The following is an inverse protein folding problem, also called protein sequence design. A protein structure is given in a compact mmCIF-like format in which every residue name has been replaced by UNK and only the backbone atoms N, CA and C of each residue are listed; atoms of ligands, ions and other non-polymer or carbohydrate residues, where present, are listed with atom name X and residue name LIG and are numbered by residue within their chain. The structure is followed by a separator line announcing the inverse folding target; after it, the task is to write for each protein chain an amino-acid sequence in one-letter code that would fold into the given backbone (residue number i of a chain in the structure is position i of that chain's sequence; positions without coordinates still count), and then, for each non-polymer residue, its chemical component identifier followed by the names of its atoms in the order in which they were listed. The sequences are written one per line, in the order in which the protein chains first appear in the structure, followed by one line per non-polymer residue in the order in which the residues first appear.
data_IF_234760018429
#
_entry.id   IF_234760018429
#
_cell.length_a   1.000
_cell.length_b   1.000
_cell.length_c   1.000
_cell.angle_alpha   90.00
_cell.angle_beta   90.00
_cell.angle_gamma   90.00
#
_symmetry.space_group_name_H-M   'P 1'
#
loop_
_entity.id
_entity.type
_entity.pdbx_description
1 polymer ?
#
# COMPACT_ATOMS: atom_id res chain seq x y z
N UNK A 1 0.80 10.85 -15.98
CA UNK A 1 -0.53 10.18 -16.06
C UNK A 1 -1.11 10.47 -14.55
N UNK A 2 -2.52 10.69 -14.09
CA UNK A 2 -2.75 11.19 -12.89
C UNK A 2 -3.46 9.40 -12.56
N UNK A 3 -3.42 9.53 -11.21
CA UNK A 3 -4.27 8.61 -10.34
C UNK A 3 -5.63 9.09 -10.19
N UNK A 4 -6.95 8.98 -10.25
CA UNK A 4 -7.64 9.19 -9.24
C UNK A 4 -8.65 7.62 -8.94
N UNK A 5 -9.52 7.79 -7.82
CA UNK A 5 -9.87 6.32 -7.26
C UNK A 5 -11.19 7.08 -6.43
N UNK A 6 -12.09 6.04 -6.41
CA UNK A 6 -13.36 6.28 -5.84
C UNK A 6 -13.70 6.78 -4.59
N UNK A 7 -14.42 7.24 -3.95
CA UNK A 7 -14.58 7.69 -2.58
C UNK A 7 -13.36 8.54 -2.16
N UNK A 8 -12.98 9.42 -3.07
CA UNK A 8 -11.52 10.56 -3.14
C UNK A 8 -10.51 10.17 -2.25
N UNK A 9 -10.66 8.46 -1.94
CA UNK A 9 -8.98 7.85 -1.12
C UNK A 9 -7.93 8.61 -1.45
N UNK A 10 -7.86 8.94 -2.74
CA UNK A 10 -6.56 9.71 -3.54
C UNK A 10 -6.69 10.68 -4.76
N UNK A 11 -6.13 11.79 -5.21
CA UNK A 11 -5.99 11.99 -6.38
C UNK A 11 -4.90 12.76 -6.83
N UNK A 12 -4.19 12.39 -7.67
CA UNK A 12 -3.12 13.35 -7.73
C UNK A 12 -2.19 12.17 -8.98
N UNK A 13 -0.90 12.85 -8.96
CA UNK A 13 0.20 11.55 -9.98
C UNK A 13 0.37 10.46 -9.57
N UNK A 14 0.75 9.55 -10.15
CA UNK A 14 1.26 8.03 -10.23
C UNK A 14 2.59 8.04 -9.25
N UNK A 15 3.35 8.83 -9.60
CA UNK A 15 4.53 8.96 -8.65
C UNK A 15 4.13 9.22 -7.48
N UNK A 16 3.33 10.12 -6.90
CA UNK A 16 2.52 10.68 -5.96
C UNK A 16 2.25 9.78 -5.06
N UNK A 17 1.43 8.64 -5.45
CA UNK A 17 1.05 7.87 -5.30
C UNK A 17 1.72 6.50 -4.49
N UNK A 18 2.64 6.04 -5.54
CA UNK A 18 4.01 5.09 -4.91
C UNK A 18 4.53 5.70 -3.90
N UNK A 19 5.02 7.39 -3.77
CA UNK A 19 5.52 7.98 -2.72
C UNK A 19 4.81 7.90 -1.79
N UNK A 20 3.43 7.89 -1.52
CA UNK A 20 2.70 7.31 -0.51
C UNK A 20 2.35 6.10 0.10
N UNK A 21 2.24 5.04 -0.76
CA UNK A 21 2.21 3.98 -0.65
C UNK A 21 3.33 3.78 0.32
N UNK A 22 4.84 4.04 0.00
CA UNK A 22 6.26 4.05 0.40
C UNK A 22 6.56 4.45 1.85
N UNK A 23 5.68 5.58 2.29
CA UNK A 23 5.12 6.03 3.83
C UNK A 23 4.99 5.55 4.05
N UNK A 24 3.38 5.04 4.01
CA UNK A 24 2.64 3.89 4.67
C UNK A 24 3.52 2.24 4.86
N UNK A 25 4.29 1.92 4.10
CA UNK A 25 5.08 0.77 4.48
C UNK A 25 6.05 0.85 5.16
N UNK A 26 6.84 2.10 5.00
CA UNK A 26 7.47 2.41 6.34
C UNK A 26 7.35 2.72 7.46
N UNK A 27 5.94 3.22 7.41
CA UNK A 27 5.22 3.79 8.80
C UNK A 27 4.62 2.05 9.03
N UNK A 28 4.31 1.16 8.69
CA UNK A 28 4.71 -0.47 9.09
C UNK A 28 5.62 -1.00 9.12
N UNK A 29 6.57 -0.29 9.62
CA UNK A 29 7.89 -1.05 9.34
C UNK A 29 8.63 -2.52 8.54
N UNK A 30 7.55 -2.21 7.20
CA UNK A 30 7.94 -3.04 6.45
C UNK A 30 9.33 -3.14 5.98
N UNK A 31 10.30 -4.05 5.53
CA UNK A 31 11.94 -3.93 5.46
C UNK A 31 11.28 -2.98 3.71
N UNK A 32 12.85 -2.80 3.81
CA UNK A 32 13.01 -1.53 2.62
C UNK A 32 14.16 -1.68 2.02
N UNK A 33 14.48 -1.72 0.82
CA UNK A 33 16.41 -2.01 0.05
C UNK A 33 16.40 -0.92 -0.92
N UNK A 34 17.99 -0.70 -1.24
CA UNK A 34 17.73 -0.08 -2.35
C UNK A 34 18.37 -0.83 -3.83
N UNK A 35 18.00 -0.61 -4.42
CA UNK A 35 18.71 -1.35 -5.89
C UNK A 35 19.98 -1.16 -6.48
N UNK A 36 20.97 -2.05 -6.20
CA UNK A 36 22.12 -1.59 -6.16
C UNK A 36 22.75 -2.02 -7.70
N UNK A 37 21.42 -2.87 -8.44
CA UNK A 37 21.41 -3.49 -9.33
C UNK A 37 21.57 -1.55 -10.80
N UNK A 38 23.14 -1.53 -11.26
CA UNK A 38 22.97 -0.56 -12.58
C UNK A 38 22.33 -0.83 -13.70
N UNK A 39 21.57 -2.34 -13.68
CA UNK A 39 20.95 -2.38 -15.06
C UNK A 39 19.63 -2.90 -14.64
N UNK A 40 19.18 -2.80 -13.86
CA UNK A 40 17.64 -1.85 -13.23
C UNK A 40 17.17 -1.01 -13.59
N UNK A 41 15.95 -0.40 -13.99
CA UNK A 41 15.21 0.36 -14.42
C UNK A 41 15.43 1.56 -13.16
N UNK A 42 14.82 0.68 -11.94
CA UNK A 42 14.97 1.47 -10.47
C UNK A 42 16.18 1.43 -10.12
N UNK A 43 17.54 1.44 -10.02
CA UNK A 43 18.45 1.55 -9.82
C UNK A 43 18.62 2.61 -8.58
N UNK A 44 19.32 2.46 -7.73
CA UNK A 44 19.23 3.81 -6.40
C UNK A 44 18.10 3.75 -5.84
N UNK A 45 16.51 3.46 -6.22
CA UNK A 45 15.37 3.76 -5.37
C UNK A 45 15.04 3.06 -4.29
N UNK A 46 14.37 3.46 -3.58
CA UNK A 46 14.11 2.73 -2.34
C UNK A 46 12.90 1.37 -2.72
N UNK A 47 13.34 0.42 -2.35
CA UNK A 47 11.51 -0.31 -3.12
C UNK A 47 11.75 -1.43 -1.27
N UNK A 48 10.60 -1.54 -1.62
CA UNK A 48 9.93 -3.28 -0.10
C UNK A 48 10.97 -3.92 -0.88
N UNK A 49 11.43 -4.64 0.50
CA UNK A 49 12.29 -5.75 0.22
C UNK A 49 11.59 -6.86 0.85
N UNK A 50 10.24 -7.39 -0.09
CA UNK A 50 9.51 -8.14 0.52
C UNK A 50 9.78 -9.16 -1.35
N UNK A 51 9.40 -10.89 -0.56
CA UNK A 51 9.12 -11.84 -1.57
C UNK A 51 8.12 -11.57 -2.07
N UNK A 52 8.07 -10.79 -3.36
CA UNK A 52 6.94 -10.53 -4.09
C UNK A 52 6.13 -12.48 -4.60
N UNK A 53 7.07 -13.07 -5.02
CA UNK A 53 6.88 -14.35 -5.27
C UNK A 53 5.81 -14.95 -4.92
N UNK A 54 5.69 -14.84 -3.20
CA UNK A 54 4.43 -15.30 -2.81
C UNK A 54 3.29 -14.61 -3.21
N UNK A 55 2.76 -14.03 -4.17
CA UNK A 55 1.84 -13.10 -4.44
C UNK A 55 1.67 -12.90 -5.87
N UNK A 56 0.28 -13.80 -6.02
CA UNK A 56 -0.30 -14.22 -7.40
C UNK A 56 -0.81 -13.04 -7.94
N UNK A 57 -1.37 -13.04 -9.53
CA UNK A 57 -1.66 -12.04 -10.14
C UNK A 57 -2.96 -11.43 -9.69
N UNK A 58 -3.94 -12.34 -8.77
CA UNK A 58 -4.90 -12.16 -8.37
C UNK A 58 -5.24 -11.35 -6.97
N UNK A 59 -4.06 -11.77 -6.14
CA UNK A 59 -3.69 -10.70 -5.27
C UNK A 59 -3.02 -9.47 -5.86
N UNK A 60 -2.69 -9.15 -6.70
CA UNK A 60 -2.31 -8.44 -7.43
C UNK A 60 -3.72 -7.20 -8.09
N UNK A 61 -4.92 -7.97 -8.13
CA UNK A 61 -6.12 -7.43 -8.45
C UNK A 61 -6.63 -7.32 -7.31
N UNK A 62 -6.46 -7.17 -6.34
CA UNK A 62 -6.81 -7.11 -4.81
C UNK A 62 -8.01 -8.41 -4.53
N UNK A 63 -7.73 -9.76 -5.19
CA UNK A 63 -8.29 -10.77 -4.91
C UNK A 63 -7.53 -11.97 -3.73
N UNK A 64 -7.90 -11.82 -2.63
CA UNK A 64 -7.15 -12.18 -1.84
C UNK A 64 -7.47 -13.72 -0.91
N UNK A 65 -8.84 -14.22 -1.77
CA UNK A 65 -9.62 -15.08 -1.20
C UNK A 65 -9.90 -15.32 0.11
N UNK A 66 -9.17 -16.84 0.43
CA UNK A 66 -9.18 -16.83 1.90
C UNK A 66 -8.01 -16.92 2.83
N UNK A 67 -7.03 -16.41 1.98
CA UNK A 67 -5.74 -15.87 2.66
C UNK A 67 -5.63 -14.89 3.02
N UNK A 68 -5.34 -14.56 4.15
CA UNK A 68 -4.96 -13.29 4.55
C UNK A 68 -3.33 -12.47 4.08
N UNK A 69 -2.89 -11.89 3.89
CA UNK A 69 -1.51 -11.04 3.53
C UNK A 69 -0.82 -11.27 4.22
N UNK A 70 0.27 -11.62 3.81
CA UNK A 70 1.85 -11.98 4.55
C UNK A 70 2.69 -11.24 3.79
N UNK A 71 3.99 -11.00 4.20
CA UNK A 71 5.10 -10.35 3.99
C UNK A 71 6.36 -11.16 4.27
N UNK A 72 7.11 -11.47 3.82
CA UNK A 72 8.47 -12.46 3.96
C UNK A 72 9.56 -11.23 3.39
N UNK A 73 10.93 -11.65 4.05
CA UNK A 73 11.78 -10.64 3.38
C UNK A 73 12.62 -11.49 1.96
N UNK A 74 12.80 -10.90 0.89
CA UNK A 74 13.29 -11.62 0.26
C UNK A 74 14.76 -12.43 0.15
N UNK A 75 14.77 -13.46 -0.48
CA UNK A 75 15.87 -14.61 0.10
C UNK A 75 16.02 -15.23 1.45
N UNK A 76 14.91 -14.82 2.19
CA UNK A 76 15.01 -15.25 3.34
C UNK A 76 14.20 -16.33 3.68
N UNK A 77 14.76 -17.68 3.46
CA UNK A 77 14.57 -18.82 2.83
C UNK A 77 13.47 -19.49 3.72
N UNK A 78 13.80 -19.51 5.17
CA UNK A 78 14.06 -19.70 6.29
C UNK A 78 13.01 -18.77 7.45
N UNK A 79 13.23 -17.48 7.13
CA UNK A 79 11.68 -16.70 7.62
C UNK A 79 10.66 -16.97 7.78
N UNK A 80 9.70 -16.67 9.05
CA UNK A 80 8.25 -17.07 8.88
C UNK A 80 7.33 -15.51 8.68
N UNK A 81 6.51 -15.60 7.45
CA UNK A 81 6.13 -15.10 6.84
C UNK A 81 5.06 -14.07 7.66
N UNK A 82 4.92 -12.54 7.93
CA UNK A 82 4.80 -11.95 8.70
C UNK A 82 2.97 -11.15 8.00
N UNK A 83 2.13 -11.32 8.76
CA UNK A 83 0.90 -11.08 8.61
C UNK A 83 0.79 -9.07 8.60
N UNK A 84 0.44 -8.51 7.61
CA UNK A 84 -0.32 -7.20 8.16
C UNK A 84 -1.16 -7.08 7.31
N UNK A 85 -2.54 -6.01 7.86
CA UNK A 85 -3.38 -5.64 6.72
C UNK A 85 -2.98 -4.47 5.82
N UNK A 86 -2.21 -4.02 6.09
CA UNK A 86 -1.26 -2.82 5.13
C UNK A 86 -1.14 -3.47 3.57
N UNK A 87 -0.31 -4.64 3.96
CA UNK A 87 -0.52 -5.21 2.40
C UNK A 87 -1.42 -5.05 1.35
N UNK A 88 -2.75 -5.32 1.63
CA UNK A 88 -3.61 -5.05 0.85
C UNK A 88 -3.96 -3.55 -0.42
N UNK A 89 -2.97 -2.50 0.11
CA UNK A 89 -2.48 -1.85 -0.16
C UNK A 89 -1.57 -1.72 -1.22
N UNK A 90 -0.47 -2.11 -0.01
CA UNK A 90 1.42 -2.28 -0.99
C UNK A 90 1.36 -3.48 -1.97
N UNK A 91 0.80 -4.38 -2.08
CA UNK A 91 0.93 -5.46 -3.04
C UNK A 91 -0.08 -4.95 -3.72
N UNK A 92 -1.32 -4.07 -3.71
CA UNK A 92 -2.13 -4.42 -5.09
C UNK A 92 -1.69 -3.55 -6.24
N UNK A 93 -2.29 -3.81 -7.43
CA UNK A 93 -1.76 -2.61 -8.61
C UNK A 93 -2.73 -1.36 -8.82
N UNK A 94 -1.88 -0.62 -8.93
CA UNK A 94 -2.52 0.75 -9.50
C UNK A 94 -3.24 1.43 -10.74
N UNK A 95 -2.92 0.09 -11.23
CA UNK A 95 -3.11 0.44 -12.84
C UNK A 95 -4.56 -0.37 -13.54
N UNK A 96 -5.88 -0.18 -12.42
CA UNK A 96 -7.20 -0.78 -12.83
C UNK A 96 -7.59 -2.18 -11.57
N UNK A 97 -6.63 -1.92 -10.69
CA UNK A 97 -7.52 -3.29 -9.28
C UNK A 97 -8.40 -2.49 -8.50
N UNK A 98 -8.88 -2.97 -7.84
CA UNK A 98 -9.70 -2.49 -6.51
C UNK A 98 -9.27 -2.93 -5.45
N UNK A 99 -9.20 -2.05 -4.20
CA UNK A 99 -9.16 -2.81 -2.38
C UNK A 99 -10.81 -2.75 -2.69
N UNK A 100 -11.21 -4.36 -2.52
CA UNK A 100 -12.58 -4.91 -1.80
C UNK A 100 -13.08 -4.39 -0.69
N UNK A 101 -14.31 -4.36 -0.80
CA UNK A 101 -14.84 -3.98 0.45
C UNK A 101 -14.97 -4.94 1.85
N UNK A 102 -14.66 -6.50 1.39
CA UNK A 102 -14.51 -6.97 2.49
C UNK A 102 -13.41 -7.47 3.36
N UNK A 103 -12.45 -6.37 3.32
CA UNK A 103 -10.99 -6.34 3.39
C UNK A 103 -11.24 -4.41 4.09
N UNK A 104 -11.73 -3.34 3.68
CA UNK A 104 -11.68 -1.89 4.09
C UNK A 104 -11.63 -2.20 5.63
N UNK A 105 -12.64 -2.28 5.99
CA UNK A 105 -12.63 -2.32 7.36
C UNK A 105 -10.88 -2.38 8.19
N UNK A 106 -10.03 -4.02 7.79
CA UNK A 106 -9.00 -4.32 8.55
C UNK A 106 -8.01 -3.27 7.98
N UNK A 107 -7.85 -2.91 7.16
CA UNK A 107 -7.22 -2.13 6.20
C UNK A 107 -7.20 -0.50 6.83
N UNK A 108 -8.25 -0.22 6.95
CA UNK A 108 -8.66 1.11 7.77
C UNK A 108 -8.19 1.37 9.09
N UNK A 109 -8.68 0.38 9.53
CA UNK A 109 -8.38 0.20 11.17
C UNK A 109 -7.05 0.60 11.29
N UNK A 110 -5.92 -0.55 10.28
CA UNK A 110 -4.50 -0.89 10.65
C UNK A 110 -3.86 1.12 10.04
N UNK A 111 -4.51 1.26 9.07
CA UNK A 111 -4.07 2.87 8.83
C UNK A 111 -4.13 3.88 9.64
N UNK A 112 -5.36 3.76 10.59
CA UNK A 112 -5.41 4.77 11.90
C UNK A 112 -4.28 4.52 12.72
N UNK A 113 -3.76 2.91 12.91
CA UNK A 113 -3.25 2.90 14.34
C UNK A 113 -1.81 3.70 13.59
N UNK A 114 -1.41 3.52 12.21
CA UNK A 114 -0.14 3.68 11.47
C UNK A 114 0.13 5.81 10.73
N UNK A 115 -1.31 6.51 11.26
CA UNK A 115 -1.12 7.99 11.16
C UNK A 115 -0.22 8.50 12.06
N UNK A 116 -0.19 8.10 12.94
CA UNK A 116 1.19 9.14 14.27
C UNK A 116 2.22 9.07 13.61
N UNK A 117 2.84 7.94 13.33
CA UNK A 117 4.27 7.81 12.61
C UNK A 117 4.65 8.39 10.91
N UNK A 118 3.26 7.78 9.92
CA UNK A 118 3.29 8.61 8.96
C UNK A 118 3.45 10.10 8.90
N UNK A 119 2.81 10.68 9.27
CA UNK A 119 2.42 12.27 9.59
C UNK A 119 4.19 12.56 10.15
N UNK A 120 5.06 11.91 11.21
CA UNK A 120 5.43 12.10 11.49
C UNK A 120 7.08 11.84 10.37
N UNK A 121 6.84 10.30 9.60
CA UNK A 121 7.74 10.48 8.47
C UNK A 121 7.25 11.42 7.35
N UNK A 122 6.47 12.12 7.22
CA UNK A 122 5.95 13.00 5.82
C UNK A 122 5.85 14.61 6.42
N UNK A 123 6.44 15.23 7.43
CA UNK A 123 5.95 15.90 8.32
C UNK A 123 6.90 17.00 7.50
N UNK A 124 7.96 16.91 7.06
CA UNK A 124 8.51 18.27 5.54
C UNK A 124 7.92 17.86 4.27
N UNK A 125 7.54 16.52 4.17
CA UNK A 125 6.17 16.67 2.68
C UNK A 125 5.15 17.04 2.63
N UNK A 126 5.16 18.52 2.22
CA UNK A 126 3.99 19.81 2.18
C UNK A 126 2.98 18.76 1.02
N UNK A 127 3.22 17.76 -0.04
CA UNK A 127 2.37 16.85 -0.87
C UNK A 127 1.38 15.86 -0.13
N UNK A 128 2.36 15.29 0.37
CA UNK A 128 2.31 13.81 1.15
C UNK A 128 1.46 13.93 2.55
N UNK A 129 1.61 15.29 3.72
CA UNK A 129 1.15 15.57 4.82
C UNK A 129 -0.44 15.80 4.79
N UNK A 130 -1.35 14.67 5.31
CA UNK A 130 -2.61 14.58 5.39
C UNK A 130 -2.79 13.76 4.81
N UNK A 131 -2.11 13.29 3.58
CA UNK A 131 -2.92 11.97 2.70
C UNK A 131 -3.06 10.84 3.03
N UNK A 132 -2.24 10.14 3.76
CA UNK A 132 -3.14 9.29 4.78
C UNK A 132 -4.57 9.57 5.35
N UNK A 133 -4.70 10.70 5.97
CA UNK A 133 -6.22 10.91 6.91
C UNK A 133 -7.29 11.16 5.33
N UNK A 134 -6.84 11.63 4.10
CA UNK A 134 -7.41 11.77 3.23
C UNK A 134 -7.68 10.25 2.35
N UNK A 135 -6.94 9.27 2.92
CA UNK A 135 -7.10 8.17 2.40
C UNK A 135 -8.21 7.47 3.17
N UNK A 136 -7.85 7.73 4.39
CA UNK A 136 -8.48 6.32 5.53
C UNK A 136 -10.19 7.28 5.65
N UNK A 137 -10.28 8.78 5.38
CA UNK A 137 -11.77 9.08 5.18
C UNK A 137 -12.12 8.77 3.68
N UNK A 138 -11.53 8.15 2.93
CA UNK A 138 -12.34 7.80 1.47
C UNK A 138 -12.64 5.88 1.79
N UNK A 139 -11.59 5.63 2.41
CA UNK A 139 -12.04 3.72 3.14
C UNK A 139 -13.37 4.26 3.79
N UNK A 140 -13.35 5.17 4.74
CA UNK A 140 -14.65 5.17 5.39
C UNK A 140 -16.03 4.94 4.81
N UNK A 141 -15.81 6.08 3.90
CA UNK A 141 -16.86 6.68 2.87
C UNK A 141 -17.64 5.01 1.76
N UNK A 142 -16.08 4.18 1.73
CA UNK A 142 -16.51 3.40 0.83
C UNK A 142 -17.36 1.81 1.73
N UNK A 143 -16.70 2.04 3.06
CA UNK A 143 -17.24 0.91 4.07
C UNK A 143 -18.81 1.46 4.50
N UNK A 144 -18.81 2.68 4.08
CA UNK A 144 -20.32 2.80 4.86
C UNK A 144 -21.62 2.75 3.59
N UNK A 145 -21.08 3.06 1.99
CA UNK A 145 -21.60 2.52 1.36
C UNK A 145 -21.86 1.59 0.76
N UNK A 146 -21.02 0.21 1.34
CA UNK A 146 -20.98 -0.93 1.15
C UNK A 146 -20.21 -1.45 -0.38
N UNK A 147 -19.05 -0.73 -0.54
CA UNK A 147 -18.46 -0.21 -1.97
C UNK A 147 -17.04 -1.04 -2.10
N UNK A 148 -16.80 -0.74 -3.27
CA UNK A 148 -14.93 -1.20 -3.36
C UNK A 148 -14.36 0.12 -3.58
N UNK A 149 -13.34 0.39 -3.38
CA UNK A 149 -11.96 1.47 -4.00
C UNK A 149 -11.41 1.13 -4.76
N UNK A 150 -12.03 1.71 -5.87
CA UNK A 150 -11.38 1.64 -7.31
C UNK A 150 -10.76 2.37 -8.21
N UNK A 151 -9.62 2.32 -8.63
CA UNK A 151 -8.04 2.88 -9.00
C UNK A 151 -8.80 2.77 -11.07
N UNK A 152 -8.32 4.38 -11.02
CA UNK A 152 -8.44 5.02 -12.48
C UNK A 152 -8.07 5.93 -12.89
#
# INVERSE_FOLDING_TARGET
MGLDTTHNCWRGAYSGFREFRQMVGRAAGLPYRVIDDPDRYDHGQLTEDIDWSIYTPDNLQGRWRKQKPVWQQDGDVYGTPKQDDVLYLIVHSDCGGELRRGYLPRLRDRLVELEPEYERLTADNGYLGGRLRQFIDGLEAAIEAGEHVAFG
#
